data_IF_242234611400
#
_entry.id   IF_242234611400
#
_cell.length_a   1.000
_cell.length_b   1.000
_cell.length_c   1.000
_cell.angle_alpha   90.00
_cell.angle_beta   90.00
_cell.angle_gamma   90.00
#
_symmetry.space_group_name_H-M   'P 1'
#
loop_
_entity.id
_entity.type
_entity.pdbx_description
1 polymer ?
#
# COMPACT_ATOMS: atom_id res chain seq x y z
N UNK A 1 19.72 4.31 -8.38
CA UNK A 1 18.84 4.20 -9.76
C UNK A 1 18.79 5.40 -9.88
N UNK A 2 18.18 5.52 -11.44
CA UNK A 2 17.66 7.12 -12.58
C UNK A 2 16.61 6.36 -12.47
N UNK A 3 15.95 7.93 -11.97
CA UNK A 3 14.26 7.36 -11.74
C UNK A 3 13.27 8.85 -12.34
N UNK A 4 12.53 8.67 -12.99
CA UNK A 4 11.95 9.80 -13.46
C UNK A 4 10.35 10.09 -12.90
N UNK A 5 10.17 10.94 -11.82
CA UNK A 5 8.92 11.41 -11.56
C UNK A 5 8.15 12.09 -12.37
N UNK A 6 6.56 11.59 -12.75
CA UNK A 6 6.13 12.62 -13.30
C UNK A 6 4.73 13.17 -12.47
N UNK A 7 4.56 14.42 -12.68
CA UNK A 7 3.86 15.37 -11.42
C UNK A 7 4.76 15.69 -10.56
N UNK A 8 5.12 17.02 -10.20
CA UNK A 8 5.26 17.22 -9.14
C UNK A 8 4.80 18.54 -7.70
N UNK A 9 3.05 17.46 -7.53
CA UNK A 9 2.73 17.63 -6.62
C UNK A 9 2.36 16.99 -5.28
N UNK A 10 1.85 16.89 -4.50
CA UNK A 10 1.96 16.26 -3.25
C UNK A 10 2.35 14.86 -3.55
N UNK A 11 1.66 13.73 -3.81
CA UNK A 11 2.28 12.89 -3.94
C UNK A 11 3.74 12.38 -4.74
N UNK A 12 4.28 13.40 -5.98
CA UNK A 12 5.18 13.39 -6.61
C UNK A 12 6.57 14.03 -6.02
N UNK A 13 6.03 15.36 -5.44
CA UNK A 13 6.82 16.04 -4.55
C UNK A 13 7.40 15.04 -3.11
N UNK A 14 6.60 14.41 -2.09
CA UNK A 14 6.55 13.54 -1.23
C UNK A 14 7.42 12.41 -1.13
N UNK A 15 7.23 11.69 -3.06
CA UNK A 15 8.44 10.62 -3.17
C UNK A 15 9.48 11.38 -3.61
N UNK A 16 9.17 12.25 -4.25
CA UNK A 16 11.18 13.08 -4.58
C UNK A 16 11.63 13.02 -3.44
N UNK A 17 11.50 13.65 -2.44
CA UNK A 17 11.62 13.81 -0.93
C UNK A 17 11.93 12.54 -0.43
N UNK A 18 11.36 11.32 -0.60
CA UNK A 18 12.38 10.38 0.13
C UNK A 18 12.99 9.72 -0.69
N UNK A 19 12.85 9.35 -2.12
CA UNK A 19 13.62 8.45 -2.61
C UNK A 19 14.78 9.57 -3.02
N UNK A 20 15.45 10.83 -3.13
CA UNK A 20 16.46 11.47 -3.01
C UNK A 20 16.97 11.79 -1.91
N UNK A 21 16.86 10.83 -0.84
CA UNK A 21 17.36 11.04 0.30
C UNK A 21 18.09 9.11 0.30
N UNK A 22 17.92 8.36 -0.63
CA UNK A 22 18.34 6.93 -0.71
C UNK A 22 19.52 6.74 -1.79
N UNK A 23 20.39 8.10 -2.08
CA UNK A 23 21.09 7.63 -3.60
C UNK A 23 20.55 7.60 -4.75
N UNK A 24 19.04 7.92 -5.34
CA UNK A 24 18.81 7.58 -5.98
C UNK A 24 19.28 9.53 -6.57
N UNK A 25 19.24 8.93 -7.99
CA UNK A 25 19.26 10.47 -9.49
C UNK A 25 17.70 10.35 -9.94
N UNK A 26 16.93 11.49 -9.26
CA UNK A 26 15.83 11.93 -9.21
C UNK A 26 15.68 13.01 -10.74
N UNK A 27 14.72 12.88 -11.54
CA UNK A 27 14.58 13.54 -12.47
C UNK A 27 12.74 13.83 -12.01
N UNK A 28 12.11 15.08 -11.68
CA UNK A 28 11.12 15.23 -11.55
C UNK A 28 10.44 16.06 -12.67
N UNK A 29 9.54 15.90 -13.58
CA UNK A 29 8.67 16.43 -14.81
C UNK A 29 7.50 17.69 -14.20
N UNK A 30 7.16 18.50 -14.17
CA UNK A 30 6.05 19.17 -14.36
C UNK A 30 5.75 20.39 -15.53
N UNK A 31 4.23 20.25 -15.45
CA UNK A 31 4.13 22.19 -16.23
C UNK A 31 4.36 23.07 -15.21
N UNK A 32 4.43 23.37 -14.17
CA UNK A 32 3.99 23.90 -13.57
C UNK A 32 5.49 24.27 -12.82
N UNK A 33 5.97 25.45 -12.98
CA UNK A 33 7.34 25.73 -12.79
C UNK A 33 7.98 26.00 -11.29
N UNK A 34 6.32 26.78 -10.76
CA UNK A 34 6.54 27.31 -9.88
C UNK A 34 6.94 26.16 -8.29
N UNK A 35 6.30 24.84 -8.67
CA UNK A 35 6.18 23.53 -8.21
C UNK A 35 7.59 23.10 -8.33
N UNK A 36 8.32 23.01 -9.33
CA UNK A 36 9.18 22.78 -9.79
C UNK A 36 10.42 23.31 -8.81
N UNK A 37 10.60 24.33 -9.53
CA UNK A 37 11.43 25.03 -8.72
C UNK A 37 11.54 25.19 -6.77
N UNK A 38 10.14 24.81 -6.29
CA UNK A 38 10.23 24.38 -4.61
C UNK A 38 10.91 23.54 -4.50
N UNK A 39 10.79 22.24 -4.98
CA UNK A 39 11.22 20.92 -5.17
C UNK A 39 12.86 21.05 -5.17
N UNK A 40 13.21 21.29 -6.69
CA UNK A 40 14.61 21.80 -6.88
C UNK A 40 15.33 22.84 -5.42
N UNK A 41 14.64 24.40 -4.92
CA UNK A 41 15.26 23.89 -3.66
C UNK A 41 15.91 23.69 -2.60
N UNK A 42 14.79 23.08 -2.47
CA UNK A 42 14.72 21.97 -0.93
C UNK A 42 15.62 20.58 -1.31
N UNK A 43 15.46 20.06 -2.68
CA UNK A 43 15.90 18.22 -2.60
C UNK A 43 17.31 18.52 -3.64
N UNK A 44 18.32 17.48 -3.76
CA UNK A 44 19.16 17.66 -4.40
C UNK A 44 18.80 16.59 -6.00
N UNK A 45 17.62 17.00 -6.92
CA UNK A 45 17.02 16.72 -7.91
C UNK A 45 17.24 17.55 -9.43
N UNK A 46 17.05 16.74 -10.37
CA UNK A 46 16.99 17.52 -11.64
C UNK A 46 15.22 17.75 -11.68
N UNK A 47 15.29 18.76 -12.64
CA UNK A 47 13.54 18.97 -12.59
C UNK A 47 13.10 19.72 -14.54
N UNK A 48 12.64 18.99 -14.77
CA UNK A 48 11.96 19.38 -16.14
C UNK A 48 10.34 20.11 -16.24
N UNK A 49 10.80 21.53 -16.63
CA UNK A 49 9.45 21.69 -17.26
C UNK A 49 8.49 21.08 -18.90
N UNK A 50 7.38 20.61 -18.71
CA UNK A 50 6.85 20.21 -19.86
C UNK A 50 5.65 19.35 -19.21
N UNK A 51 5.15 18.92 -20.45
CA UNK A 51 3.84 17.73 -20.39
C UNK A 51 4.52 16.81 -20.76
N UNK A 52 4.81 15.63 -19.62
CA UNK A 52 5.26 14.27 -19.52
C UNK A 52 4.97 12.86 -20.74
N UNK A 53 3.85 13.27 -20.94
CA UNK A 53 3.68 12.28 -22.33
C UNK A 53 4.42 12.73 -23.11
N UNK A 54 5.06 13.63 -23.31
CA UNK A 54 5.69 13.99 -24.65
C UNK A 54 6.86 13.14 -24.77
N UNK A 55 7.81 12.68 -25.57
CA UNK A 55 8.47 12.09 -26.17
C UNK A 55 9.89 12.72 -26.04
N UNK A 56 9.66 13.97 -26.44
CA UNK A 56 10.58 14.99 -26.22
C UNK A 56 11.23 15.64 -24.53
N UNK A 57 10.01 15.42 -23.57
CA UNK A 57 10.16 16.07 -22.41
C UNK A 57 10.72 14.80 -21.69
N UNK A 58 10.60 13.47 -21.91
CA UNK A 58 11.07 12.32 -21.18
C UNK A 58 11.92 11.98 -21.79
N UNK A 59 12.62 12.92 -23.11
CA UNK A 59 14.43 12.45 -23.48
C UNK A 59 14.69 13.34 -22.67
N UNK A 60 14.59 15.00 -22.43
CA UNK A 60 15.02 16.11 -22.17
C UNK A 60 15.15 15.34 -20.21
N UNK A 61 14.70 14.37 -19.90
CA UNK A 61 14.61 14.36 -18.63
C UNK A 61 15.46 12.84 -18.23
N UNK A 62 15.87 12.58 -19.05
CA UNK A 62 16.79 11.38 -19.65
C UNK A 62 16.23 9.99 -19.38
N UNK A 63 15.21 9.93 -20.35
CA UNK A 63 14.33 8.63 -20.61
C UNK A 63 14.82 7.56 -21.19
N UNK A 64 16.61 7.69 -22.57
CA UNK A 64 16.87 6.96 -22.90
C UNK A 64 17.74 6.21 -21.95
N UNK A 65 17.86 6.28 -20.59
CA UNK A 65 18.55 5.95 -19.58
C UNK A 65 18.15 5.34 -18.24
N UNK A 66 16.72 5.57 -18.34
CA UNK A 66 15.97 5.82 -16.84
C UNK A 66 15.80 4.34 -16.73
N UNK A 67 15.89 3.61 -15.13
CA UNK A 67 15.66 2.48 -14.63
C UNK A 67 13.82 1.92 -14.27
N UNK A 68 13.49 3.36 -13.93
CA UNK A 68 12.19 3.99 -13.44
C UNK A 68 11.17 4.88 -13.57
N UNK A 69 10.09 4.42 -14.69
CA UNK A 69 9.27 5.77 -14.51
C UNK A 69 7.89 5.77 -13.75
N UNK A 70 7.56 6.69 -12.53
CA UNK A 70 6.89 7.18 -12.00
C UNK A 70 5.70 8.12 -12.12
N UNK A 71 4.28 7.65 -12.87
CA UNK A 71 3.21 8.82 -13.68
C UNK A 71 2.17 9.17 -12.55
N UNK A 72 2.58 10.17 -12.01
CA UNK A 72 1.60 10.20 -10.35
C UNK A 72 0.80 11.73 -10.97
N UNK A 73 0.92 12.09 -12.13
CA UNK A 73 -0.02 13.67 -12.41
C UNK A 73 -1.46 13.03 -12.07
N UNK A 74 -2.28 14.29 -12.25
CA UNK A 74 -3.66 14.60 -11.99
C UNK A 74 -4.51 13.46 -12.89
N UNK A 75 -3.81 13.34 -14.15
CA UNK A 75 -4.63 13.12 -15.23
C UNK A 75 -4.67 11.62 -15.55
N UNK A 76 -5.32 10.89 -14.97
CA UNK A 76 -4.72 9.30 -16.14
C UNK A 76 -4.42 8.79 -16.77
N UNK A 77 -4.79 9.58 -18.15
CA UNK A 77 -4.34 9.77 -19.21
C UNK A 77 -3.27 9.87 -19.81
N UNK A 78 -2.70 11.17 -19.15
CA UNK A 78 -1.21 11.70 -18.99
C UNK A 78 -0.17 10.50 -18.39
N UNK A 79 -0.82 9.50 -17.45
CA UNK A 79 -0.07 8.89 -16.66
C UNK A 79 0.16 7.53 -17.64
N UNK A 80 -0.86 6.97 -18.41
CA UNK A 80 -0.91 5.70 -18.88
C UNK A 80 -0.37 6.15 -20.20
N UNK A 81 0.02 7.09 -21.05
CA UNK A 81 0.50 7.75 -22.32
C UNK A 81 2.03 7.85 -21.94
N UNK A 82 2.11 8.65 -20.97
CA UNK A 82 4.21 8.42 -20.25
C UNK A 82 4.95 7.23 -20.23
N UNK A 83 3.70 6.52 -19.87
CA UNK A 83 4.22 4.54 -19.60
C UNK A 83 4.30 4.26 -21.01
N UNK A 84 3.36 4.52 -21.86
CA UNK A 84 3.49 3.75 -23.35
C UNK A 84 4.38 4.61 -24.16
N UNK A 85 4.94 5.56 -23.93
CA UNK A 85 6.14 6.25 -24.61
C UNK A 85 6.79 5.52 -24.08
N UNK A 86 7.14 5.58 -22.75
CA UNK A 86 8.58 5.45 -21.93
C UNK A 86 8.60 3.40 -21.84
N UNK A 87 7.94 2.94 -22.62
CA UNK A 87 8.03 2.16 -22.49
C UNK A 87 8.03 1.46 -24.19
N UNK A 88 7.56 1.93 -24.98
CA UNK A 88 7.55 2.08 -26.50
C UNK A 88 8.95 2.46 -27.02
N UNK A 89 9.35 3.91 -26.59
CA UNK A 89 10.78 4.64 -27.31
C UNK A 89 11.84 4.50 -26.16
N UNK A 90 11.61 3.99 -25.06
CA UNK A 90 12.71 4.26 -24.20
C UNK A 90 13.17 2.27 -23.69
N UNK A 91 12.05 2.00 -23.71
CA UNK A 91 12.58 0.66 -22.90
C UNK A 91 13.23 0.35 -21.78
N UNK A 92 12.16 1.75 -21.27
CA UNK A 92 12.36 2.42 -19.54
C UNK A 92 11.55 0.72 -18.98
N UNK A 93 12.29 -0.19 -17.70
CA UNK A 93 12.36 -1.85 -17.36
C UNK A 93 10.54 -1.40 -16.55
N UNK A 94 10.82 -0.41 -15.64
CA UNK A 94 9.84 -0.43 -14.77
C UNK A 94 8.97 0.99 -15.17
N UNK A 95 8.06 0.71 -14.89
CA UNK A 95 6.42 1.71 -14.80
C UNK A 95 5.45 1.80 -14.49
N UNK A 96 5.40 2.86 -13.17
CA UNK A 96 4.25 3.34 -12.22
C UNK A 96 3.48 3.84 -12.67
N UNK A 97 2.14 3.64 -12.73
CA UNK A 97 1.00 4.36 -12.41
C UNK A 97 0.01 4.94 -12.15
N UNK A 98 -0.25 6.41 -11.47
CA UNK A 98 -1.58 6.15 -10.62
C UNK A 98 -2.72 6.58 -11.63
N UNK A 99 -3.51 5.29 -11.65
CA UNK A 99 -4.94 5.47 -12.27
C UNK A 99 -5.90 5.81 -11.27
N UNK A 100 -7.10 6.31 -11.05
CA UNK A 100 -8.04 6.56 -10.35
C UNK A 100 -9.07 6.42 -11.19
N UNK A 101 -9.73 6.61 -11.92
CA UNK A 101 -10.61 6.10 -12.56
C UNK A 101 -11.37 4.58 -12.66
N UNK A 102 -12.41 4.46 -12.05
CA UNK A 102 -12.64 2.79 -11.97
C UNK A 102 -12.97 2.20 -13.24
N UNK A 103 -13.24 2.67 -14.48
CA UNK A 103 -13.63 2.16 -15.49
C UNK A 103 -12.12 1.47 -16.17
N UNK A 104 -10.87 2.28 -16.05
CA UNK A 104 -9.91 1.36 -16.09
C UNK A 104 -9.61 0.27 -15.47
N UNK A 105 -10.08 0.08 -14.23
CA UNK A 105 -9.24 -0.97 -13.78
C UNK A 105 -10.40 -1.90 -13.39
N UNK A 106 -11.82 -2.10 -13.91
CA UNK A 106 -12.88 -2.80 -13.83
C UNK A 106 -12.76 -3.96 -15.23
N UNK A 107 -12.15 -3.77 -16.01
CA UNK A 107 -11.44 -4.85 -17.41
C UNK A 107 -10.55 -4.90 -17.12
N UNK A 108 -10.53 -6.44 -16.60
CA UNK A 108 -9.01 -7.19 -16.76
C UNK A 108 -8.37 -7.34 -18.42
N UNK A 109 -7.47 -6.58 -18.41
CA UNK A 109 -6.15 -6.68 -19.63
C UNK A 109 -6.44 -5.77 -20.14
N UNK A 110 -6.58 -4.38 -19.29
CA UNK A 110 -5.98 -3.46 -20.37
C UNK A 110 -4.55 -2.71 -19.88
N UNK A 111 -3.90 -3.41 -18.71
CA UNK A 111 -2.71 -3.07 -18.00
C UNK A 111 -1.59 -4.08 -18.49
N UNK A 112 -1.30 -4.56 -19.71
CA UNK A 112 -0.14 -4.91 -20.31
C UNK A 112 0.68 -4.60 -21.10
N UNK A 113 2.14 -5.34 -21.35
CA UNK A 113 3.19 -4.72 -22.25
C UNK A 113 2.11 -4.81 -23.74
N UNK A 114 1.12 -5.45 -24.08
CA UNK A 114 0.31 -5.52 -25.79
C UNK A 114 -0.39 -4.38 -25.77
N UNK A 115 -0.72 -3.71 -24.45
CA UNK A 115 -1.67 -2.72 -24.00
C UNK A 115 -1.23 -1.56 -23.57
N UNK A 116 -1.22 -1.11 -22.53
CA UNK A 116 -0.78 -0.22 -21.56
C UNK A 116 -0.05 -0.70 -20.64
N UNK A 117 1.36 -0.26 -21.32
CA UNK A 117 2.35 -1.26 -20.40
C UNK A 117 2.75 -0.30 -18.82
N UNK A 118 2.04 -0.70 -17.69
CA UNK A 118 2.10 -0.45 -16.27
C UNK A 118 2.69 -1.69 -15.77
N UNK A 119 3.82 -1.68 -15.30
CA UNK A 119 3.85 -2.47 -14.24
C UNK A 119 3.70 -2.84 -12.89
N UNK A 120 2.97 -1.71 -12.39
CA UNK A 120 2.49 -0.96 -10.79
C UNK A 120 1.45 0.07 -11.02
N UNK A 121 0.60 -0.44 -10.89
CA UNK A 121 -0.67 0.48 -10.75
C UNK A 121 -0.96 0.45 -9.40
N UNK A 122 -1.30 1.93 -9.00
CA UNK A 122 -1.58 2.78 -7.84
C UNK A 122 -2.72 3.07 -8.22
N UNK A 123 -3.87 3.05 -7.33
CA UNK A 123 -5.40 3.96 -7.22
C UNK A 123 -5.61 4.06 -5.48
N UNK A 124 -4.96 5.07 -5.21
CA UNK A 124 -5.26 5.50 -3.97
C UNK A 124 -6.31 5.16 -3.77
N UNK A 125 -7.49 5.29 -3.94
CA UNK A 125 -8.99 5.64 -3.95
C UNK A 125 -9.44 4.18 -3.62
N UNK A 126 -9.00 3.17 -4.17
CA UNK A 126 -9.73 2.13 -4.10
C UNK A 126 -8.70 1.25 -2.74
N UNK A 127 -7.57 1.60 -2.74
CA UNK A 127 -6.52 1.18 -1.70
C UNK A 127 -7.47 1.73 -0.28
N UNK A 128 -7.65 2.98 -0.02
CA UNK A 128 -8.88 3.47 0.83
C UNK A 128 -10.04 3.03 0.96
N UNK A 129 -10.47 2.35 0.36
CA UNK A 129 -11.94 1.88 0.06
C UNK A 129 -12.14 0.35 0.19
N UNK A 130 -11.09 -0.33 -0.02
CA UNK A 130 -10.91 -1.46 -0.25
C UNK A 130 -10.08 -1.62 1.56
N UNK A 131 -9.23 -0.58 1.98
CA UNK A 131 -9.36 -0.88 3.69
C UNK A 131 -10.44 -0.69 4.94
N UNK A 132 -10.87 0.37 3.97
CA UNK A 132 -12.53 0.60 5.18
C UNK A 132 -13.46 -0.76 5.00
N UNK A 133 -13.13 -0.97 4.37
CA UNK A 133 -14.31 -2.32 3.59
C UNK A 133 -14.10 -3.80 4.77
N UNK A 134 -12.51 -3.79 4.52
CA UNK A 134 -11.78 -4.86 5.34
C UNK A 134 -12.04 -4.96 7.12
N UNK A 135 -12.03 -3.63 7.44
CA UNK A 135 -12.72 -3.26 8.78
C UNK A 135 -14.16 -3.34 9.01
N UNK A 136 -14.83 -2.74 7.89
CA UNK A 136 -16.67 -3.28 8.25
C UNK A 136 -16.58 -4.68 8.52
N UNK A 137 -15.66 -5.43 7.63
CA UNK A 137 -16.52 -6.87 7.01
C UNK A 137 -15.74 -8.16 8.54
N UNK A 138 -14.40 -7.10 9.23
CA UNK A 138 -13.97 -7.86 10.60
C UNK A 138 -14.13 -6.49 11.58
N UNK A 139 -15.28 -6.40 12.11
CA UNK A 139 -15.43 -5.57 13.57
C UNK A 139 -14.15 -5.70 14.24
N UNK A 140 -14.43 -4.69 15.01
CA UNK A 140 -13.05 -4.60 16.27
C UNK A 140 -12.20 -4.99 15.82
N UNK A 141 -11.64 -5.38 14.73
CA UNK A 141 -10.20 -5.64 14.02
C UNK A 141 -9.49 -3.49 14.16
N UNK A 142 -8.19 -3.73 14.76
CA UNK A 142 -7.60 -2.77 14.27
C UNK A 142 -6.88 -2.26 13.04
N UNK A 143 -6.44 -3.21 12.75
CA UNK A 143 -5.62 -3.30 10.68
C UNK A 143 -6.08 -4.95 10.56
N UNK A 144 -6.18 -4.93 9.08
CA UNK A 144 -6.71 -5.92 8.50
C UNK A 144 -5.54 -5.78 7.36
N UNK A 145 -4.87 -6.79 6.64
CA UNK A 145 -3.76 -7.23 5.52
C UNK A 145 -4.09 -8.13 4.86
N UNK A 146 -3.75 -8.02 3.44
CA UNK A 146 -3.80 -9.65 2.79
C UNK A 146 -2.67 -9.79 2.45
N UNK A 147 -2.76 -11.03 2.56
CA UNK A 147 -1.82 -11.81 1.65
C UNK A 147 -1.88 -12.94 0.70
N UNK A 148 -1.34 -13.12 0.12
CA UNK A 148 -1.29 -14.39 -0.77
C UNK A 148 -2.36 -14.24 -1.61
N UNK A 149 -2.77 -13.41 -1.97
CA UNK A 149 -3.92 -12.98 -3.05
C UNK A 149 -5.40 -13.05 -2.36
N UNK A 150 -5.40 -12.57 -0.67
CA UNK A 150 -6.43 -12.53 0.13
C UNK A 150 -6.39 -14.03 0.37
N UNK A 151 -5.74 -15.32 0.60
CA UNK A 151 -5.51 -16.41 1.01
C UNK A 151 -5.52 -16.79 2.49
N UNK A 152 -4.97 -15.33 3.18
CA UNK A 152 -4.24 -15.49 4.25
C UNK A 152 -4.30 -13.72 4.24
N UNK A 153 -4.50 -13.51 6.03
CA UNK A 153 -4.61 -12.11 6.75
C UNK A 153 -3.91 -11.85 7.70
N UNK A 154 -3.04 -10.80 7.98
CA UNK A 154 -2.68 -10.29 9.26
C UNK A 154 -3.53 -9.31 9.73
N UNK A 155 -4.15 -9.74 11.20
CA UNK A 155 -5.56 -8.77 11.92
C UNK A 155 -4.16 -8.28 12.97
N UNK A 156 -4.71 -7.12 13.15
CA UNK A 156 -4.53 -7.04 14.19
C UNK A 156 -5.57 -6.43 15.01
N UNK A 157 -5.92 -7.23 16.74
CA UNK A 157 -6.70 -6.39 17.10
C UNK A 157 -6.15 -6.31 18.67
N UNK A 158 -7.07 -5.70 19.66
CA UNK A 158 -6.84 -5.13 21.00
C UNK A 158 -7.56 -6.35 21.90
N UNK A 159 -6.94 -7.29 22.48
CA UNK A 159 -7.32 -8.12 23.69
C UNK A 159 -8.15 -7.08 24.52
N UNK A 160 -9.58 -7.66 24.75
CA UNK A 160 -10.28 -7.22 26.08
C UNK A 160 -10.51 -8.17 27.39
N UNK A 161 -10.56 -7.83 28.46
CA UNK A 161 -10.63 -8.52 29.11
C UNK A 161 -12.41 -9.44 28.85
N UNK A 162 -11.37 -10.60 29.60
CA UNK A 162 -13.05 -11.90 28.86
C UNK A 162 -12.60 -12.79 27.97
N UNK A 163 -11.16 -12.07 27.19
CA UNK A 163 -11.06 -12.97 25.86
C UNK A 163 -10.60 -14.32 26.04
N UNK A 164 -11.39 -15.30 25.58
CA UNK A 164 -10.91 -17.06 26.25
C UNK A 164 -9.11 -16.88 26.27
N UNK A 165 -8.47 -16.28 24.98
CA UNK A 165 -6.47 -16.34 25.75
C UNK A 165 -6.61 -15.10 26.15
N UNK A 166 -7.14 -14.24 26.68
CA UNK A 166 -6.09 -13.21 27.67
C UNK A 166 -5.90 -14.05 29.23
N UNK A 167 -4.86 -13.95 29.79
CA UNK A 167 -4.21 -14.28 31.43
C UNK A 167 -3.68 -16.02 31.09
N UNK A 168 -3.68 -15.79 29.41
CA UNK A 168 -3.51 -17.52 29.11
C UNK A 168 -2.12 -17.10 28.15
N UNK A 169 -1.17 -18.15 28.18
CA UNK A 169 0.17 -18.17 27.42
C UNK A 169 -0.27 -18.98 25.99
N UNK A 170 0.55 -18.22 25.26
CA UNK A 170 0.35 -18.60 23.57
C UNK A 170 0.54 -19.84 23.39
N UNK A 171 1.12 -20.70 24.06
CA UNK A 171 1.20 -22.43 23.79
C UNK A 171 -0.10 -22.96 23.56
N UNK A 172 -1.15 -22.86 24.94
CA UNK A 172 -2.67 -23.16 24.84
C UNK A 172 -3.33 -22.64 23.10
N UNK A 173 -2.96 -21.91 22.54
CA UNK A 173 -3.76 -21.17 21.14
C UNK A 173 -4.55 -22.38 20.23
N UNK A 174 -3.57 -23.50 20.01
CA UNK A 174 -4.00 -24.75 19.67
C UNK A 174 -5.10 -25.26 20.28
N UNK A 175 -4.51 -25.62 21.28
CA UNK A 175 -5.90 -26.00 22.33
C UNK A 175 -7.39 -25.48 22.12
N UNK A 176 -7.34 -24.25 22.45
CA UNK A 176 -8.47 -23.48 21.89
C UNK A 176 -9.17 -23.46 20.93
N UNK A 177 -7.95 -23.57 19.67
CA UNK A 177 -8.43 -24.01 18.39
C UNK A 177 -7.36 -25.30 17.50
N UNK A 178 -8.37 -26.13 17.88
CA UNK A 178 -7.56 -27.24 17.28
C UNK A 178 -7.28 -27.18 15.78
N UNK A 179 -8.64 -26.90 15.02
CA UNK A 179 -8.63 -26.55 13.31
C UNK A 179 -8.25 -26.06 12.56
N UNK A 180 -7.62 -24.59 13.37
CA UNK A 180 -7.08 -22.98 13.06
C UNK A 180 -5.53 -23.26 13.31
N UNK A 181 -5.05 -23.12 11.69
CA UNK A 181 -3.40 -22.72 11.63
C UNK A 181 -3.67 -20.99 11.78
N UNK A 182 -2.87 -20.74 12.63
CA UNK A 182 -2.62 -19.44 13.15
C UNK A 182 -1.44 -19.32 13.84
N UNK A 183 -0.61 -18.50 13.98
CA UNK A 183 0.10 -17.70 14.27
C UNK A 183 0.02 -16.24 15.17
N UNK A 184 0.70 -15.78 16.41
CA UNK A 184 0.55 -14.62 16.96
C UNK A 184 2.06 -14.30 16.05
N UNK A 185 1.93 -13.07 15.30
CA UNK A 185 3.18 -12.69 14.84
C UNK A 185 3.66 -11.25 15.67
N UNK A 186 3.29 -10.61 16.18
CA UNK A 186 3.66 -9.81 16.90
C UNK A 186 2.63 -9.17 18.35
N UNK A 187 3.17 -8.38 19.14
CA UNK A 187 1.95 -7.87 20.58
C UNK A 187 3.06 -6.91 20.37
N UNK A 188 1.92 -5.79 21.16
CA UNK A 188 2.14 -4.21 21.48
C UNK A 188 1.88 -4.14 22.71
N UNK A 189 2.32 -3.99 24.01
CA UNK A 189 1.85 -3.86 25.00
C UNK A 189 2.39 -2.08 25.71
N UNK A 190 1.28 -1.29 25.88
CA UNK A 190 1.57 0.14 26.07
C UNK A 190 2.74 1.17 24.57
N UNK A 191 2.44 0.50 23.21
CA UNK A 191 3.31 0.94 22.97
C UNK A 191 4.86 0.19 22.00
N UNK A 192 4.90 -0.96 22.84
CA UNK A 192 6.41 -1.48 23.34
C UNK A 192 6.40 -2.98 22.18
N UNK A 193 6.54 -2.92 21.88
CA UNK A 193 6.85 -4.45 21.00
C UNK A 193 7.33 -5.75 21.18
N UNK A 194 6.76 -6.39 21.90
CA UNK A 194 6.83 -7.91 22.31
C UNK A 194 6.76 -9.07 21.80
N UNK A 195 8.72 -9.96 21.46
CA UNK A 195 8.38 -11.14 20.48
C UNK A 195 7.65 -12.11 21.61
N UNK A 196 6.96 -12.86 20.57
CA UNK A 196 5.49 -13.54 20.66
C UNK A 196 6.62 -15.37 21.19
N UNK A 197 6.74 -15.67 21.87
CA UNK A 197 6.77 -17.10 22.39
C UNK A 197 5.58 -17.99 23.05
N UNK A 198 6.40 -19.08 23.12
CA UNK A 198 4.74 -20.10 23.77
C UNK A 198 4.96 -19.72 25.18
N UNK A 199 5.67 -19.19 26.07
CA UNK A 199 5.41 -18.82 27.72
C UNK A 199 4.98 -17.17 27.96
N UNK A 200 4.54 -16.99 26.42
CA UNK A 200 4.09 -14.92 26.25
C UNK A 200 2.29 -15.23 26.54
N UNK A 201 1.93 -14.86 27.85
CA UNK A 201 0.57 -14.35 28.27
C UNK A 201 0.50 -13.33 27.49
N UNK A 202 -0.69 -13.33 26.92
CA UNK A 202 -1.39 -12.01 26.41
C UNK A 202 -2.25 -11.38 27.70
N UNK A 203 -2.22 -10.01 27.35
CA UNK A 203 -2.80 -9.24 28.88
C UNK A 203 -3.75 -8.47 28.01
N UNK A 204 -5.09 -7.90 28.79
CA UNK A 204 -5.94 -6.95 28.38
C UNK A 204 -5.21 -5.85 27.75
N UNK A 205 -5.68 -5.40 26.87
CA UNK A 205 -5.31 -4.26 26.34
C UNK A 205 -4.61 -4.21 25.27
N UNK A 206 -3.47 -5.58 25.20
CA UNK A 206 -2.37 -5.61 24.39
C UNK A 206 -2.95 -5.62 22.81
N UNK A 207 -2.15 -5.14 22.08
CA UNK A 207 -2.52 -4.71 20.39
C UNK A 207 -1.88 -6.31 20.00
N UNK A 208 -2.35 -7.37 19.21
CA UNK A 208 -2.24 -8.66 19.20
C UNK A 208 -2.38 -8.89 17.75
N UNK A 209 -1.27 -9.33 16.76
CA UNK A 209 -1.27 -9.25 15.59
C UNK A 209 -1.22 -10.71 15.16
N UNK A 210 -2.08 -11.18 14.55
CA UNK A 210 -1.72 -12.31 14.12
C UNK A 210 -2.42 -13.09 12.57
N UNK A 211 -1.43 -13.71 12.06
CA UNK A 211 -2.03 -14.70 10.86
C UNK A 211 -2.82 -16.22 10.95
N UNK A 212 -3.47 -15.75 9.83
CA UNK A 212 -4.67 -17.05 9.53
C UNK A 212 -5.48 -16.78 8.28
N UNK A 213 -5.33 -18.08 7.85
CA UNK A 213 -6.46 -18.60 6.74
C UNK A 213 -7.75 -17.11 6.45
N UNK A 214 -7.87 -16.67 5.47
CA UNK A 214 -9.63 -15.82 5.69
C UNK A 214 -10.09 -16.37 6.23
N UNK A 215 -10.93 -17.28 6.00
CA UNK A 215 -11.78 -18.19 6.68
C UNK A 215 -11.94 -18.34 8.07
N UNK A 216 -10.69 -18.34 9.24
CA UNK A 216 -10.52 -18.77 10.19
C UNK A 216 -10.43 -17.17 10.97
N UNK A 217 -10.11 -16.05 10.31
CA UNK A 217 -10.46 -14.74 11.16
C UNK A 217 -10.70 -14.52 12.32
N UNK A 218 -12.40 -14.87 11.36
CA UNK A 218 -13.12 -14.55 12.73
C UNK A 218 -13.24 -15.27 14.04
N UNK A 219 -13.08 -16.52 13.85
CA UNK A 219 -12.87 -17.84 15.08
C UNK A 219 -11.58 -17.21 15.56
N UNK A 220 -10.39 -16.72 15.22
CA UNK A 220 -8.96 -16.06 16.00
C UNK A 220 -9.51 -14.81 16.90
N UNK A 221 -10.21 -14.12 15.71
CA UNK A 221 -10.80 -12.85 17.16
C UNK A 221 -11.31 -13.11 17.81
N UNK A 222 -12.23 -13.97 18.00
CA UNK A 222 -13.60 -14.04 18.93
C UNK A 222 -12.39 -15.16 20.32
N UNK A 223 -11.34 -15.16 20.10
CA UNK A 223 -10.30 -15.44 21.54
C UNK A 223 -9.65 -14.27 21.71
N UNK A 224 -9.60 -13.61 21.70
CA UNK A 224 -8.98 -12.03 21.98
C UNK A 224 -9.90 -10.68 22.32
N UNK A 225 -11.41 -11.21 22.01
CA UNK A 225 -12.59 -10.60 22.49
C UNK A 225 -13.64 -11.10 22.00
N UNK A 226 -14.84 -10.32 22.42
CA UNK A 226 -16.37 -10.95 22.20
C UNK A 226 -16.22 -10.33 20.96
N UNK A 227 -16.89 -11.18 19.56
CA UNK A 227 -17.09 -10.65 18.25
C UNK A 227 -18.23 -9.88 18.29
N UNK A 228 -17.85 -8.84 17.97
CA UNK A 228 -19.45 -8.12 17.64
C UNK A 228 -20.00 -8.40 16.55
N UNK A 229 -21.51 -8.39 16.43
CA UNK A 229 -22.25 -8.62 14.86
C UNK A 229 -21.76 -7.50 14.04
N UNK A 230 -21.43 -8.15 12.40
CA UNK A 230 -21.35 -7.60 11.30
C UNK A 230 -22.41 -6.53 11.29
N UNK A 231 -22.01 -5.06 11.44
CA UNK A 231 -22.54 -4.06 10.90
C UNK A 231 -23.28 -3.91 9.37
N UNK A 232 -24.65 -3.66 10.01
CA UNK A 232 -25.86 -3.60 8.64
C UNK A 232 -25.65 -2.60 8.56
N UNK A 233 -25.55 -1.43 9.13
CA UNK A 233 -25.88 0.01 8.34
C UNK A 233 -24.56 0.66 8.88
N UNK A 234 -23.88 1.29 7.72
CA UNK A 234 -22.77 2.39 7.71
C UNK A 234 -23.34 3.41 7.49
N UNK A 235 -22.60 4.32 8.27
CA UNK A 235 -22.97 5.98 7.61
C UNK A 235 -21.90 6.43 7.26
N UNK A 236 -21.48 7.08 5.73
CA UNK A 236 -20.42 8.08 5.62
C UNK A 236 -20.77 9.52 5.49
N UNK A 237 -19.70 10.04 6.10
CA UNK A 237 -20.20 11.88 6.21
C UNK A 237 -18.73 12.21 5.51
#
# INVERSE_FOLDING_TARGET
>A
MKIIILGAGQVGGSLAAQLASEANDITVIDTDTARLRELGDRLDIRTVQGKGSFPTVLRQAGADDADMLIAVTSSDETNMIACQVAYTLFRTPTKIARVRESAYLTRGGLFHNEAVPIDVLISPEQVVTNYVKRLIENPGALQVLDFAEGKAQLVAVRAYYGGPLVGQELRFLRQHMPGVDTRVAAIFRKDRPIIPKGDTIIEADDEVFFIAATRDIRAVMSELRRVEKTHKRVVIA
#
